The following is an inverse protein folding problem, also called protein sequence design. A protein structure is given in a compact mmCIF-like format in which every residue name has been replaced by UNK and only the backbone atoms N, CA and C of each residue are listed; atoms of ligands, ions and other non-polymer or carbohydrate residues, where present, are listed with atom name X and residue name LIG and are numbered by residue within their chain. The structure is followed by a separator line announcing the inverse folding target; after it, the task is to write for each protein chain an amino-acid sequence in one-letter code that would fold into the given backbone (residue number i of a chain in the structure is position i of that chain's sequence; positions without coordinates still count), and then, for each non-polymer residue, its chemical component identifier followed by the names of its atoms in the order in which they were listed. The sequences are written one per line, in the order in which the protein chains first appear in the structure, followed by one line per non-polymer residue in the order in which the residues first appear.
data_IF_613458992144
#
_entry.id   IF_613458992144
#
_cell.length_a   1.000
_cell.length_b   1.000
_cell.length_c   1.000
_cell.angle_alpha   90.00
_cell.angle_beta   90.00
_cell.angle_gamma   90.00
#
_symmetry.space_group_name_H-M   'P 1'
#
loop_
_entity.id
_entity.type
_entity.pdbx_description
1 polymer ?
#
# COMPACT_ATOMS: atom_id res chain seq x y z
N UNK A 1 7.91 9.99 -4.64
CA UNK A 1 6.64 9.16 -3.22
C UNK A 1 7.08 8.86 -2.44
N UNK A 2 8.09 8.14 -2.12
CA UNK A 2 8.78 8.00 -0.92
C UNK A 2 9.10 8.85 -0.05
N UNK A 3 9.68 10.17 -0.68
CA UNK A 3 9.58 11.26 0.62
C UNK A 3 8.19 11.69 0.89
N UNK A 4 7.57 12.04 0.12
CA UNK A 4 5.89 12.06 1.17
C UNK A 4 5.19 11.37 1.44
N UNK A 5 5.53 9.55 0.85
CA UNK A 5 4.98 8.81 2.31
C UNK A 5 5.60 8.63 3.14
N UNK A 6 7.05 8.62 3.63
CA UNK A 6 7.59 9.05 4.84
C UNK A 6 6.88 10.46 5.76
N UNK A 7 7.15 11.31 4.71
CA UNK A 7 6.33 13.41 5.46
C UNK A 7 5.35 12.36 5.96
N UNK A 8 3.70 11.93 5.36
CA UNK A 8 2.52 11.70 5.68
C UNK A 8 2.74 10.43 6.88
N UNK A 9 3.86 9.53 7.13
CA UNK A 9 3.90 8.86 8.25
C UNK A 9 3.97 9.55 9.13
N UNK A 10 5.25 10.48 8.99
CA UNK A 10 5.79 10.92 10.69
C UNK A 10 4.86 11.89 11.09
N UNK A 11 4.60 12.77 9.95
CA UNK A 11 3.24 13.64 10.31
C UNK A 11 2.54 12.86 11.25
N UNK A 12 1.54 12.16 10.54
CA UNK A 12 0.34 11.37 10.78
C UNK A 12 0.50 10.62 11.88
N UNK A 13 1.39 10.31 13.05
CA UNK A 13 2.14 9.36 13.91
C UNK A 13 0.89 9.24 15.00
N UNK A 14 0.53 10.74 15.48
CA UNK A 14 -0.56 10.91 16.53
C UNK A 14 -1.88 10.67 16.37
N UNK A 15 -2.42 10.52 14.68
CA UNK A 15 -3.59 10.16 14.34
C UNK A 15 -3.69 8.93 13.64
N UNK A 16 -2.64 8.34 13.67
CA UNK A 16 -2.03 6.72 13.03
C UNK A 16 -2.71 6.66 11.47
N UNK A 17 -2.33 8.08 10.72
CA UNK A 17 -2.53 7.82 9.51
C UNK A 17 -2.59 6.84 8.26
N UNK A 18 -3.35 6.39 7.77
CA UNK A 18 -2.87 5.38 6.75
C UNK A 18 -2.94 5.69 5.11
N UNK A 19 -2.05 5.17 4.41
CA UNK A 19 -1.43 5.65 3.23
C UNK A 19 -1.54 4.29 2.22
N UNK A 20 -2.33 4.81 0.98
CA UNK A 20 -2.28 3.70 -0.31
C UNK A 20 -1.21 3.99 -1.43
N UNK A 21 -0.48 3.17 -1.57
CA UNK A 21 0.59 3.32 -2.53
C UNK A 21 0.08 2.02 -4.08
N UNK A 22 -0.67 3.00 -4.91
CA UNK A 22 -0.94 2.02 -6.62
C UNK A 22 0.36 2.22 -7.42
N UNK A 23 0.38 0.96 -7.53
CA UNK A 23 1.18 0.54 -8.66
C UNK A 23 1.52 -0.71 -9.69
N UNK A 24 1.02 -0.36 -10.97
CA UNK A 24 0.89 -1.71 -12.19
C UNK A 24 2.27 -2.05 -12.74
N UNK A 25 2.77 -1.51 -12.76
CA UNK A 25 4.43 -2.12 -13.15
C UNK A 25 4.84 -2.73 -11.52
N UNK A 26 5.46 -4.20 -12.41
CA UNK A 26 6.21 -5.24 -11.57
C UNK A 26 5.03 -5.56 -10.42
N UNK A 27 3.27 -5.40 -11.09
CA UNK A 27 2.95 -6.93 -10.21
C UNK A 27 3.60 -8.04 -10.33
N UNK A 28 4.00 -8.90 -9.17
CA UNK A 28 4.69 -9.84 -9.31
C UNK A 28 3.58 -11.15 -9.93
N UNK A 29 3.74 -11.34 -11.40
CA UNK A 29 3.02 -11.97 -12.34
C UNK A 29 3.64 -13.11 -12.38
N UNK A 30 4.95 -13.66 -11.87
CA UNK A 30 5.01 -14.90 -11.88
C UNK A 30 6.39 -14.79 -11.05
N UNK A 31 7.14 -15.93 -10.28
CA UNK A 31 8.65 -15.68 -9.31
C UNK A 31 9.54 -15.66 -10.44
N UNK A 32 9.20 -15.72 -11.66
CA UNK A 32 10.59 -15.89 -12.25
C UNK A 32 10.48 -14.11 -13.27
N UNK A 33 11.40 -13.34 -12.94
CA UNK A 33 12.10 -12.62 -13.74
C UNK A 33 11.04 -10.86 -13.73
N UNK A 34 10.71 -10.56 -13.00
CA UNK A 34 10.28 -9.17 -12.84
C UNK A 34 10.69 -7.59 -11.57
N UNK A 35 11.16 -6.94 -12.17
CA UNK A 35 11.59 -6.10 -11.70
C UNK A 35 10.79 -5.42 -10.01
N UNK A 36 10.57 -6.35 -8.82
CA UNK A 36 9.74 -6.11 -7.88
C UNK A 36 9.80 -4.58 -7.27
N UNK A 37 8.93 -3.63 -7.90
CA UNK A 37 9.02 -2.39 -7.66
C UNK A 37 8.37 -2.44 -6.23
N UNK A 38 7.56 -3.37 -5.64
CA UNK A 38 6.69 -3.14 -4.25
C UNK A 38 7.79 -3.85 -3.39
N UNK A 39 8.64 -4.62 -3.29
CA UNK A 39 9.53 -4.83 -2.47
C UNK A 39 10.74 -3.90 -2.40
N UNK A 40 11.22 -3.26 -3.54
CA UNK A 40 12.31 -2.21 -3.80
C UNK A 40 11.32 -1.23 -2.71
N UNK A 41 10.73 -0.60 -2.77
CA UNK A 41 9.79 0.29 -2.26
C UNK A 41 9.64 0.32 -0.60
N UNK A 42 9.56 -1.36 -0.76
CA UNK A 42 9.29 -1.63 0.64
C UNK A 42 10.60 -1.52 2.00
N UNK A 43 11.91 -1.75 1.10
CA UNK A 43 12.95 -1.99 1.52
C UNK A 43 13.46 -0.80 2.12
N UNK A 44 13.52 0.30 0.57
CA UNK A 44 13.62 1.63 0.92
C UNK A 44 12.91 2.48 1.79
N UNK A 45 11.64 2.11 2.31
CA UNK A 45 10.83 2.41 2.95
C UNK A 45 11.33 2.38 4.81
N UNK A 46 11.84 0.89 4.69
CA UNK A 46 12.52 0.01 6.03
C UNK A 46 13.58 0.96 6.41
N UNK A 47 14.49 0.91 5.14
CA UNK A 47 15.94 1.80 5.57
C UNK A 47 15.62 3.04 5.71
N UNK A 48 14.46 4.04 5.57
CA UNK A 48 14.04 5.61 6.04
C UNK A 48 13.86 5.47 7.67
N UNK A 49 13.27 4.18 7.95
CA UNK A 49 13.31 3.71 9.73
C UNK A 49 11.91 3.52 9.47
N UNK A 50 10.72 2.85 8.83
CA UNK A 50 9.40 2.69 8.53
C UNK A 50 9.43 1.21 9.16
N UNK A 51 8.92 0.91 10.10
CA UNK A 51 8.80 -0.97 10.39
C UNK A 51 8.03 -1.26 9.65
N UNK A 52 8.42 -2.51 8.87
CA UNK A 52 8.30 -3.73 7.66
C UNK A 52 6.78 -4.03 8.52
N UNK A 53 6.29 -4.27 9.45
CA UNK A 53 4.84 -4.06 10.05
C UNK A 53 4.30 -3.39 9.77
N UNK A 54 4.37 -2.05 9.63
CA UNK A 54 3.15 -0.94 8.80
C UNK A 54 3.16 -0.78 7.53
N UNK A 55 3.78 -2.24 7.16
CA UNK A 55 3.75 -1.80 5.58
C UNK A 55 3.37 -3.46 5.27
N UNK A 56 2.06 -3.44 4.28
CA UNK A 56 1.24 -4.54 4.07
C UNK A 56 0.82 -4.69 2.46
N UNK A 57 1.07 -5.71 2.05
CA UNK A 57 0.32 -6.08 0.08
C UNK A 57 -0.68 -6.33 0.19
N UNK A 58 -1.54 -5.80 -0.73
CA UNK A 58 -2.97 -6.31 -0.69
C UNK A 58 -2.95 -7.82 -1.80
N UNK A 59 -1.60 -8.06 -2.11
CA UNK A 59 -1.42 -9.59 -2.84
C UNK A 59 -1.43 -10.36 -2.08
N UNK A 60 -0.85 -10.78 -0.75
CA UNK A 60 -0.89 -10.77 0.30
C UNK A 60 -2.55 -12.09 1.03
N UNK A 61 -3.71 -10.81 0.92
CA UNK A 61 -5.07 -11.04 1.09
C UNK A 61 -5.74 -11.83 -0.41
N UNK A 62 -5.61 -13.24 -0.54
CA UNK A 62 -6.65 -13.87 -1.09
C UNK A 62 -7.61 -14.23 -1.30
N UNK A 63 -8.00 -14.08 0.18
CA UNK A 63 -9.31 -14.87 0.47
C UNK A 63 -10.20 -13.07 1.41
N UNK A 64 -11.55 -13.90 1.12
CA UNK A 64 -12.28 -12.57 2.38
C UNK A 64 -11.96 -12.31 3.35
N UNK A 65 -11.34 -13.81 4.19
CA UNK A 65 -11.13 -13.33 5.60
C UNK A 65 -9.98 -12.66 5.80
N UNK A 66 -8.98 -13.03 5.07
CA UNK A 66 -7.52 -12.09 4.76
C UNK A 66 -7.75 -10.89 4.45
N UNK A 67 -8.50 -10.47 3.76
CA UNK A 67 -8.88 -8.75 2.99
C UNK A 67 -9.76 -8.49 4.45
N UNK A 68 -10.24 -9.07 5.40
CA UNK A 68 -11.34 -8.27 6.73
C UNK A 68 -10.00 -8.29 7.50
N UNK A 69 -9.59 -9.20 7.65
CA UNK A 69 -8.27 -9.16 8.89
C UNK A 69 -7.00 -7.87 7.87
N UNK A 70 -6.86 -7.76 6.89
CA UNK A 70 -6.34 -6.63 6.32
C UNK A 70 -6.71 -5.40 6.99
N UNK A 71 -8.14 -4.91 6.65
CA UNK A 71 -8.95 -3.91 6.38
C UNK A 71 -8.53 -3.78 8.35
N UNK A 72 -9.03 -4.85 9.03
CA UNK A 72 -8.90 -4.53 10.58
C UNK A 72 -7.80 -3.73 10.80
N UNK A 73 -6.62 -4.14 10.40
CA UNK A 73 -5.39 -4.14 11.10
C UNK A 73 -5.04 -2.37 10.15
N UNK A 74 -5.11 -2.02 9.29
CA UNK A 74 -5.51 -0.72 8.54
C UNK A 74 -6.24 0.28 9.21
N UNK A 75 -7.17 -0.03 9.63
CA UNK A 75 -8.03 0.60 10.47
C UNK A 75 -7.86 0.86 11.60
N UNK A 76 -7.12 0.17 12.21
CA UNK A 76 -6.43 -0.26 13.81
C UNK A 76 -5.36 0.71 13.77
N UNK A 77 -4.18 1.48 12.55
CA UNK A 77 -3.03 1.80 12.43
C UNK A 77 -2.39 1.18 12.60
N UNK A 78 -2.49 -0.26 12.72
CA UNK A 78 -1.48 -1.39 12.85
C UNK A 78 -0.59 -0.96 11.72
N UNK A 79 -1.15 -1.22 10.21
CA UNK A 79 -0.82 -1.36 8.90
C UNK A 79 -0.96 0.11 8.39
N UNK A 80 -0.14 0.66 7.99
CA UNK A 80 -0.25 2.69 7.53
C UNK A 80 0.67 2.78 6.00
N UNK A 81 0.66 1.67 5.94
CA UNK A 81 1.16 1.36 3.98
C UNK A 81 0.66 0.25 3.75
N UNK A 82 -0.27 0.69 2.56
CA UNK A 82 -1.23 -0.23 1.89
C UNK A 82 -0.74 -0.53 0.48
N UNK A 83 -0.16 -1.09 -0.25
CA UNK A 83 0.55 -1.38 -1.38
C UNK A 83 -0.19 -2.02 -2.21
N UNK A 84 -1.04 -2.03 -3.38
CA UNK A 84 -1.94 -2.39 -4.28
C UNK A 84 -2.16 -2.26 -6.04
N UNK A 85 -1.93 -3.07 -6.69
CA UNK A 85 -2.06 -2.89 -7.77
C UNK A 85 -3.08 -2.04 -8.22
N UNK A 86 -3.79 -1.33 -9.22
CA UNK A 86 -4.84 -0.55 -9.47
C UNK A 86 -5.83 -1.38 -9.73
N UNK A 87 -5.61 -2.31 -10.71
CA UNK A 87 -7.19 -3.57 -10.13
C UNK A 87 -7.55 -4.30 -9.13
N UNK A 88 -6.64 -4.70 -8.29
CA UNK A 88 -6.45 -4.83 -6.70
C UNK A 88 -7.16 -4.24 -5.69
N UNK A 89 -6.73 -2.80 -5.89
CA UNK A 89 -7.71 -1.85 -4.69
C UNK A 89 -8.66 -1.30 -5.05
N UNK A 90 -9.08 -1.23 -6.41
CA UNK A 90 -10.57 -1.10 -6.76
C UNK A 90 -11.52 -2.14 -6.55
N UNK A 91 -11.57 -2.84 -5.68
CA UNK A 91 -12.79 -3.41 -5.39
C UNK A 91 -12.94 -3.93 -3.57
N UNK A 92 -13.45 -3.96 -3.13
CA UNK A 92 -13.52 -5.03 -1.52
C UNK A 92 -12.75 -4.89 -0.39
N UNK A 93 -11.53 -3.65 -0.36
CA UNK A 93 -11.22 -3.40 1.10
C UNK A 93 -11.87 -2.16 1.55
N UNK A 94 -12.06 -2.33 3.21
CA UNK A 94 -12.71 -1.19 3.73
C UNK A 94 -11.85 -0.68 4.52
N UNK A 95 -10.95 0.49 4.02
CA UNK A 95 -9.73 1.16 4.77
C UNK A 95 -9.71 2.67 4.57
N UNK A 96 -10.70 2.95 4.75
CA UNK A 96 -10.87 4.70 4.81
C UNK A 96 -11.03 5.29 5.94
N UNK A 97 -10.85 4.86 7.03
CA UNK A 97 -11.03 5.12 8.63
C UNK A 97 -9.98 6.03 8.79
N UNK A 98 -9.08 6.27 8.45
CA UNK A 98 -7.69 6.52 8.62
C UNK A 98 -7.18 7.09 7.19
N UNK A 99 -7.24 6.73 6.46
CA UNK A 99 -6.66 7.22 4.75
C UNK A 99 -6.73 8.72 4.68
N UNK A 100 -5.28 9.03 4.81
CA UNK A 100 -4.60 10.69 4.21
C UNK A 100 -3.98 10.80 3.15
N UNK A 101 -3.72 10.02 2.59
CA UNK A 101 -3.20 9.78 1.15
C UNK A 101 -3.54 8.45 0.56
N UNK A 102 -3.46 8.45 -1.27
CA UNK A 102 -3.50 8.07 -2.09
C UNK A 102 -2.22 8.38 -3.21
N UNK A 103 -1.25 7.28 -3.50
CA UNK A 103 -0.05 7.19 -4.18
C UNK A 103 -0.05 6.95 -5.50
N UNK A 104 -0.44 7.28 -6.54
CA UNK A 104 -0.15 6.84 -7.95
C UNK A 104 1.46 6.71 -8.31
N UNK A 105 1.62 5.34 -8.71
CA UNK A 105 3.30 5.68 -8.54
C UNK A 105 3.72 5.46 -10.30
N UNK A 106 2.43 4.94 -11.03
CA UNK A 106 2.37 4.78 -12.61
C UNK A 106 1.04 5.35 -13.01
N UNK A 107 1.14 6.39 -14.27
CA UNK A 107 0.35 6.69 -14.63
C UNK A 107 -0.87 5.39 -15.09
N UNK A 108 -2.02 5.10 -14.55
CA UNK A 108 -3.31 4.42 -14.72
C UNK A 108 -3.39 4.04 -16.24
N UNK A 109 -3.57 2.84 -16.97
CA UNK A 109 -3.19 2.62 -18.25
C UNK A 109 -4.69 2.96 -18.59
N UNK A 110 -5.23 3.22 -17.77
CA UNK A 110 -6.85 3.81 -18.08
C UNK A 110 -7.07 5.03 -17.68
N UNK A 111 -7.81 6.17 -18.08
CA UNK A 111 -7.81 7.71 -17.73
C UNK A 111 -9.26 7.86 -16.54
N UNK A 112 -10.16 6.85 -16.65
CA UNK A 112 -11.26 6.26 -15.80
C UNK A 112 -10.57 6.10 -14.52
N UNK A 113 -9.29 5.55 -14.25
CA UNK A 113 -8.83 5.07 -12.94
C UNK A 113 -8.55 6.41 -11.89
N UNK A 114 -8.71 7.39 -12.35
CA UNK A 114 -8.42 9.13 -11.28
C UNK A 114 -9.58 9.00 -11.07
#
# INVERSE_FOLDING_TARGET
VVDNVERIYREGELDKATQMIFSDIGTPKSKEEGFDVYNELKDLLVDRGIPKEAIAFVHDANTDEKKNSLSRKINSGEVRILMASTEKGGTGLNVQSHMKAVHHLDVPWRPSDI
#
